data_IF_635564150167
#
_entry.id   IF_635564150167
#
_cell.length_a   1.000
_cell.length_b   1.000
_cell.length_c   1.000
_cell.angle_alpha   90.00
_cell.angle_beta   90.00
_cell.angle_gamma   90.00
#
_symmetry.space_group_name_H-M   'P 1'
#
loop_
_entity.id
_entity.type
_entity.pdbx_description
1 polymer ?
#
# COMPACT_ATOMS: atom_id res chain seq x y z
N UNK A 1 -3.75 5.86 -25.14
CA UNK A 1 -3.93 4.81 -23.84
C UNK A 1 -5.02 5.37 -22.95
N UNK A 2 -5.85 4.77 -22.82
CA UNK A 2 -7.16 4.81 -22.00
C UNK A 2 -7.23 4.32 -20.77
N UNK A 3 -6.89 4.94 -19.46
CA UNK A 3 -7.62 4.19 -18.59
C UNK A 3 -8.39 4.56 -17.53
N UNK A 4 -9.61 3.99 -17.40
CA UNK A 4 -11.05 4.16 -16.67
C UNK A 4 -11.00 4.38 -15.23
N UNK A 5 -10.60 5.29 -14.45
CA UNK A 5 -10.70 5.02 -13.29
C UNK A 5 -12.17 4.78 -12.03
N UNK A 6 -12.23 3.95 -11.55
CA UNK A 6 -13.50 3.70 -11.42
C UNK A 6 -13.41 4.30 -9.47
N UNK A 7 -14.48 5.07 -9.18
CA UNK A 7 -14.59 6.12 -8.13
C UNK A 7 -15.74 5.24 -7.49
N UNK A 8 -15.36 4.75 -6.24
CA UNK A 8 -16.01 4.60 -4.74
C UNK A 8 -16.95 5.37 -4.25
N UNK A 9 -17.93 5.47 -3.91
CA UNK A 9 -19.13 6.66 -2.88
C UNK A 9 -17.99 7.35 -1.89
N UNK A 10 -17.77 6.41 -1.22
CA UNK A 10 -17.01 6.30 0.24
C UNK A 10 -15.84 5.34 0.91
N UNK A 11 -14.80 5.99 1.58
CA UNK A 11 -13.79 4.70 2.28
C UNK A 11 -14.63 4.33 3.14
N UNK A 12 -14.33 2.96 2.75
CA UNK A 12 -14.80 1.86 3.38
C UNK A 12 -14.24 0.40 3.36
N UNK A 13 -13.73 -0.48 4.54
CA UNK A 13 -13.28 -2.05 4.37
C UNK A 13 -14.24 -2.60 3.20
N UNK A 14 -15.44 -2.20 3.40
CA UNK A 14 -16.64 -3.55 2.25
C UNK A 14 -15.95 -3.07 0.93
N UNK A 15 -15.48 -1.82 0.41
CA UNK A 15 -15.47 -2.03 -1.28
C UNK A 15 -13.40 -2.97 -1.51
N UNK A 16 -13.20 -3.76 -0.80
CA UNK A 16 -11.87 -4.31 -0.92
C UNK A 16 -12.23 -5.28 -2.16
N UNK A 17 -13.22 -6.13 -1.84
CA UNK A 17 -13.51 -7.25 -2.80
C UNK A 17 -13.41 -6.22 -4.38
N UNK A 18 -13.83 -4.86 -4.12
CA UNK A 18 -14.39 -4.08 -5.46
C UNK A 18 -13.30 -3.87 -6.01
N UNK A 19 -12.00 -3.44 -5.25
CA UNK A 19 -10.84 -3.11 -5.50
C UNK A 19 -10.14 -4.04 -5.94
N UNK A 20 -9.81 -5.25 -5.46
CA UNK A 20 -9.74 -6.45 -6.43
C UNK A 20 -10.28 -6.83 -7.15
N UNK A 21 -10.95 -6.88 -7.49
CA UNK A 21 -11.84 -7.36 -8.90
C UNK A 21 -11.05 -6.35 -9.82
N UNK A 22 -11.29 -4.30 -9.71
CA UNK A 22 -10.37 -3.82 -10.76
C UNK A 22 -9.20 -3.92 -10.69
N UNK A 23 -8.41 -4.16 -9.71
CA UNK A 23 -7.15 -4.60 -10.25
C UNK A 23 -7.09 -5.79 -10.97
N UNK A 24 -7.44 -6.69 -10.53
CA UNK A 24 -7.73 -7.98 -11.17
C UNK A 24 -7.90 -7.59 -12.90
N UNK A 25 -9.37 -6.89 -13.18
CA UNK A 25 -9.13 -6.51 -14.57
C UNK A 25 -8.46 -5.99 -15.15
N UNK A 26 -7.46 -4.67 -14.44
CA UNK A 26 -6.18 -3.93 -15.17
C UNK A 26 -5.15 -5.10 -15.28
N UNK A 27 -4.86 -5.95 -14.33
CA UNK A 27 -3.44 -6.79 -14.84
C UNK A 27 -3.53 -7.83 -15.68
N UNK A 28 -5.48 -8.15 -16.15
CA UNK A 28 -5.29 -9.30 -17.09
C UNK A 28 -5.06 -8.44 -18.86
N UNK A 29 -5.13 -6.71 -18.71
CA UNK A 29 -4.88 -6.17 -20.04
C UNK A 29 -3.53 -5.76 -19.59
N UNK A 30 -2.94 -5.78 -18.56
CA UNK A 30 -1.16 -5.16 -18.61
C UNK A 30 -0.21 -6.13 -17.88
N UNK A 31 -0.16 -7.24 -19.17
CA UNK A 31 0.65 -7.96 -18.69
C UNK A 31 2.19 -8.42 -17.97
N UNK A 32 2.41 -7.03 -18.01
CA UNK A 32 3.79 -6.40 -18.05
C UNK A 32 4.29 -6.52 -16.64
N UNK A 33 2.90 -6.26 -15.97
CA UNK A 33 2.96 -5.89 -14.30
C UNK A 33 2.88 -7.21 -13.69
N UNK A 34 3.88 -7.37 -12.88
CA UNK A 34 4.68 -8.60 -12.10
C UNK A 34 4.58 -8.40 -10.84
N UNK A 35 4.40 -7.45 -10.24
CA UNK A 35 4.13 -7.20 -8.73
C UNK A 35 2.44 -6.70 -8.20
N UNK A 36 2.46 -7.14 -7.44
CA UNK A 36 1.36 -6.36 -6.90
C UNK A 36 1.69 -6.17 -5.02
N UNK A 37 1.39 -4.95 -4.77
CA UNK A 37 2.03 -4.80 -3.08
C UNK A 37 0.25 -4.17 -2.60
N UNK A 38 0.55 -4.62 -1.30
CA UNK A 38 -1.10 -4.19 -0.71
C UNK A 38 -0.55 -4.18 0.96
N UNK A 39 -1.59 -3.28 1.87
CA UNK A 39 -1.30 -2.63 2.62
C UNK A 39 -1.67 -3.88 3.40
N UNK A 40 -2.02 -4.18 5.24
CA UNK A 40 -2.69 -4.94 5.64
C UNK A 40 -2.54 -4.62 6.80
N UNK A 41 -3.40 -4.52 7.73
CA UNK A 41 -3.42 -4.01 9.03
C UNK A 41 -3.58 -5.54 9.76
N UNK A 42 -4.58 -6.32 9.81
CA UNK A 42 -4.77 -7.12 10.60
C UNK A 42 -4.35 -8.98 9.69
N UNK A 43 -3.96 -8.48 8.21
CA UNK A 43 -3.96 -9.74 7.77
C UNK A 43 -5.08 -10.00 6.32
N UNK A 44 -6.58 -9.53 6.96
CA UNK A 44 -7.08 -10.16 6.03
C UNK A 44 -7.01 -9.89 4.79
N UNK A 45 -6.71 -8.23 4.22
CA UNK A 45 -6.89 -7.73 3.00
C UNK A 45 -5.47 -8.31 2.19
N UNK A 46 -4.46 -8.45 2.90
CA UNK A 46 -3.39 -9.18 2.47
C UNK A 46 -3.14 -10.76 1.67
N UNK A 47 -4.06 -11.13 2.76
CA UNK A 47 -4.35 -12.96 2.74
C UNK A 47 -5.67 -12.86 1.40
N UNK A 48 -6.57 -11.54 1.17
CA UNK A 48 -7.29 -11.83 -0.35
C UNK A 48 -6.88 -11.65 -0.97
N UNK A 49 -5.64 -10.74 -1.15
CA UNK A 49 -4.96 -10.17 -2.13
C UNK A 49 -4.21 -11.50 -2.95
N UNK A 50 -3.44 -12.03 -2.02
CA UNK A 50 -2.53 -13.28 -2.11
C UNK A 50 -3.07 -14.18 -2.86
N UNK A 51 -3.81 -14.61 -2.53
CA UNK A 51 -5.09 -15.89 -2.71
C UNK A 51 -5.77 -15.06 -4.01
N UNK A 52 -6.17 -14.54 -4.74
CA UNK A 52 -6.48 -13.35 -5.77
C UNK A 52 -5.79 -12.85 -7.18
N UNK A 53 -4.58 -12.87 -6.63
CA UNK A 53 -3.37 -12.62 -7.85
C UNK A 53 -2.37 -13.95 -7.48
N UNK A 54 -2.69 -15.37 -8.06
CA UNK A 54 -1.54 -16.25 -7.69
C UNK A 54 -0.74 -15.76 -9.04
N UNK A 55 -0.85 -15.57 -9.98
CA UNK A 55 0.20 -15.51 -10.85
C UNK A 55 1.24 -14.28 -10.99
N UNK A 56 0.96 -13.41 -9.84
CA UNK A 56 1.52 -12.39 -9.66
C UNK A 56 2.41 -12.51 -8.20
N UNK A 57 3.48 -11.63 -8.28
CA UNK A 57 4.63 -11.55 -7.39
C UNK A 57 3.92 -10.40 -6.44
N UNK A 58 2.74 -10.92 -4.85
CA UNK A 58 2.11 -10.30 -4.27
C UNK A 58 3.39 -10.20 -3.18
N UNK A 59 3.44 -8.89 -2.41
CA UNK A 59 4.09 -8.13 -1.58
C UNK A 59 3.44 -7.39 -0.40
N UNK A 60 2.96 -8.11 0.40
CA UNK A 60 2.14 -7.93 1.18
C UNK A 60 2.85 -6.93 2.57
N UNK A 61 2.39 -5.47 2.89
CA UNK A 61 3.02 -4.43 3.88
C UNK A 61 2.05 -4.42 5.18
N UNK A 62 2.79 -4.74 6.12
CA UNK A 62 1.86 -4.92 7.70
C UNK A 62 2.59 -3.68 7.71
N UNK A 63 1.64 -3.14 9.47
CA UNK A 63 1.94 -2.25 10.60
C UNK A 63 3.79 -2.59 10.78
N UNK A 64 4.55 -1.99 11.67
CA UNK A 64 5.57 -2.03 12.01
C UNK A 64 5.09 -2.47 13.26
N UNK A 65 6.10 -3.15 14.26
CA UNK A 65 5.91 -3.76 15.39
C UNK A 65 5.75 -2.02 16.39
N UNK A 66 5.16 -2.13 17.20
CA UNK A 66 5.03 -0.59 18.27
C UNK A 66 4.12 0.48 17.37
N UNK A 67 3.35 0.10 16.36
CA UNK A 67 2.48 0.82 16.10
C UNK A 67 1.64 1.65 16.67
N UNK A 68 0.84 0.99 16.99
CA UNK A 68 -0.52 1.00 17.68
C UNK A 68 -0.22 1.08 19.58
N UNK A 69 0.43 -0.46 19.84
CA UNK A 69 0.92 -0.19 21.46
C UNK A 69 2.49 -0.92 21.45
N UNK A 70 3.34 -0.62 22.57
CA UNK A 70 4.24 -0.79 22.35
C UNK A 70 4.74 -2.26 21.87
N UNK A 71 5.69 -3.03 21.07
CA UNK A 71 5.83 -4.31 21.74
C UNK A 71 4.71 -5.69 20.72
N UNK A 72 3.73 -5.09 20.12
CA UNK A 72 2.50 -5.64 19.59
C UNK A 72 2.98 -5.06 18.44
N UNK A 73 1.93 -6.18 17.21
CA UNK A 73 2.21 -6.06 16.23
C UNK A 73 0.27 -6.40 15.61
N UNK A 74 -1.04 -5.69 15.00
CA UNK A 74 -1.95 -6.05 14.97
C UNK A 74 -1.90 -7.01 13.79
N UNK A 75 -0.71 -7.54 12.80
CA UNK A 75 -0.76 -8.64 12.06
C UNK A 75 -0.29 -9.97 13.50
N UNK A 76 -1.38 -11.08 13.62
CA UNK A 76 -0.96 -12.14 14.25
C UNK A 76 -0.76 -12.87 14.19
N UNK A 77 0.48 -14.58 14.41
CA UNK A 77 1.47 -15.63 13.65
C UNK A 77 0.38 -15.76 12.61
N UNK A 78 -1.18 -16.49 12.99
CA UNK A 78 -1.87 -17.08 12.49
C UNK A 78 -1.96 -16.65 10.87
N UNK A 79 -2.15 -15.20 11.01
CA UNK A 79 -2.50 -14.10 10.12
C UNK A 79 -1.10 -14.33 9.01
N UNK A 80 -0.12 -14.19 9.79
CA UNK A 80 1.59 -13.84 8.95
C UNK A 80 1.52 -15.29 8.39
N UNK A 81 1.14 -16.74 8.58
CA UNK A 81 1.64 -17.42 8.30
C UNK A 81 0.73 -18.02 7.32
N UNK A 82 -1.10 -17.62 7.23
CA UNK A 82 -1.97 -17.75 5.80
C UNK A 82 -1.46 -17.17 5.21
N UNK A 83 -0.78 -15.58 4.90
CA UNK A 83 -0.31 -15.05 4.21
C UNK A 83 1.22 -15.43 2.98
N UNK A 84 1.80 -16.30 3.97
CA UNK A 84 3.30 -16.61 3.36
C UNK A 84 2.43 -18.46 2.81
N UNK A 85 2.02 -18.96 3.18
CA UNK A 85 1.00 -20.15 2.93
C UNK A 85 0.82 -19.98 1.43
N UNK A 86 0.20 -18.82 1.51
CA UNK A 86 -0.59 -18.62 0.36
C UNK A 86 0.19 -17.63 -1.04
N UNK A 87 1.72 -17.79 -0.60
CA UNK A 87 2.92 -17.43 -1.59
C UNK A 87 3.32 -15.97 -1.82
N UNK A 88 2.66 -15.33 -1.12
CA UNK A 88 3.35 -13.86 -0.73
C UNK A 88 4.24 -13.69 -0.26
N UNK A 89 5.22 -12.55 -0.13
CA UNK A 89 6.06 -12.15 0.64
C UNK A 89 5.60 -10.82 1.50
N UNK A 90 6.11 -11.10 2.84
CA UNK A 90 5.28 -10.19 3.77
C UNK A 90 6.35 -9.29 4.28
N UNK A 91 6.30 -8.20 4.31
CA UNK A 91 7.21 -6.74 4.48
C UNK A 91 6.36 -6.12 6.50
N UNK A 92 7.19 -6.43 7.24
CA UNK A 92 7.11 -5.76 8.32
C UNK A 92 7.93 -4.86 8.47
N UNK A 93 7.97 -3.27 8.28
CA UNK A 93 9.16 -1.99 8.73
C UNK A 93 8.32 -0.89 9.05
N UNK A 94 9.33 -0.21 9.14
CA UNK A 94 9.11 1.41 9.27
C UNK A 94 8.46 1.85 8.46
N UNK A 95 7.45 3.08 8.75
CA UNK A 95 6.67 3.47 7.18
C UNK A 95 7.51 4.63 6.76
N UNK A 96 7.98 4.83 5.29
CA UNK A 96 8.55 5.53 5.01
C UNK A 96 8.12 6.83 5.27
N UNK A 97 6.75 7.47 5.29
CA UNK A 97 6.45 8.93 5.59
C UNK A 97 6.64 9.17 6.98
N UNK A 98 6.45 8.07 8.11
CA UNK A 98 6.22 7.98 9.39
C UNK A 98 7.66 7.92 10.11
N UNK A 99 7.93 7.06 11.17
CA UNK A 99 8.47 6.52 11.95
C UNK A 99 8.87 7.46 12.44
N UNK A 100 10.61 7.62 12.42
CA UNK A 100 11.19 8.54 13.41
C UNK A 100 10.58 10.50 13.44
N UNK A 101 10.17 10.35 12.10
CA UNK A 101 9.79 11.68 11.66
C UNK A 101 8.10 11.75 12.88
N UNK A 102 7.49 11.00 12.52
CA UNK A 102 6.29 11.09 13.67
C UNK A 102 6.38 11.47 14.87
N UNK A 103 7.13 10.66 15.65
CA UNK A 103 7.56 11.07 16.93
C UNK A 103 7.82 12.44 17.25
N UNK A 104 8.50 12.63 16.19
CA UNK A 104 8.71 14.78 16.35
C UNK A 104 7.55 15.69 16.49
N UNK A 105 6.75 14.92 15.61
CA UNK A 105 5.43 15.82 15.81
C UNK A 105 4.08 15.56 16.36
N UNK A 106 4.76 14.42 17.25
CA UNK A 106 3.70 13.94 18.44
C UNK A 106 4.20 14.43 19.94
N UNK A 107 5.48 14.32 19.97
CA UNK A 107 6.23 14.27 20.89
C UNK A 107 6.71 16.36 20.94
N UNK A 108 7.06 17.04 20.14
CA UNK A 108 7.44 18.02 19.85
C UNK A 108 6.74 18.80 19.06
N UNK A 109 5.34 18.60 18.71
CA UNK A 109 4.64 19.42 17.68
C UNK A 109 5.60 20.01 16.54
N UNK A 110 6.39 19.26 16.26
CA UNK A 110 7.53 19.83 14.96
C UNK A 110 6.66 18.47 13.41
N UNK A 111 6.84 19.47 12.78
CA UNK A 111 6.56 19.19 11.33
C UNK A 111 7.72 19.08 10.64
N UNK A 112 8.15 17.62 9.87
CA UNK A 112 8.74 17.04 9.32
C UNK A 112 9.20 17.13 7.72
N UNK A 113 9.90 17.31 6.80
CA UNK A 113 9.56 16.94 5.11
C UNK A 113 8.20 15.80 5.33
N UNK A 114 8.58 14.80 5.47
CA UNK A 114 8.23 13.42 5.46
C UNK A 114 6.83 13.12 5.92
N UNK A 115 6.09 13.83 7.29
CA UNK A 115 4.60 14.13 7.46
C UNK A 115 4.27 15.08 6.44
N UNK A 116 4.63 16.55 5.96
CA UNK A 116 4.32 17.05 5.21
C UNK A 116 3.95 16.50 3.59
N UNK A 117 4.97 15.59 3.16
CA UNK A 117 4.97 14.57 2.08
C UNK A 117 3.62 13.53 2.30
N UNK A 118 3.38 13.48 3.53
CA UNK A 118 1.80 12.31 3.73
C UNK A 118 0.91 13.14 4.04
N UNK A 119 0.94 14.24 4.30
CA UNK A 119 -0.78 15.27 4.72
C UNK A 119 -1.04 15.76 2.73
N UNK A 120 -0.06 15.75 1.98
CA UNK A 120 0.06 16.08 0.57
C UNK A 120 -0.36 14.77 -0.04
N UNK A 121 -0.20 13.49 -0.07
CA UNK A 121 -0.80 13.04 -0.73
C UNK A 121 -1.66 12.27 -0.15
N UNK A 122 -2.53 12.74 1.25
CA UNK A 122 -3.94 12.69 1.75
C UNK A 122 -4.92 13.53 1.06
N UNK A 123 -4.25 14.70 0.37
CA UNK A 123 -5.52 15.60 -0.31
C UNK A 123 -5.86 14.92 -1.42
N UNK A 124 -5.32 13.66 -1.93
CA UNK A 124 -6.01 12.55 -2.74
C UNK A 124 -6.42 11.47 -2.13
N UNK A 125 -6.48 11.25 -0.48
CA UNK A 125 -7.28 10.20 0.20
C UNK A 125 -5.73 9.18 0.64
N UNK A 126 -6.41 9.18 2.07
CA UNK A 126 -5.55 8.07 2.90
C UNK A 126 -4.79 6.72 2.10
N UNK A 127 -5.81 6.44 1.07
CA UNK A 127 -5.32 5.19 0.26
C UNK A 127 -3.93 5.20 -0.39
N UNK A 128 -4.44 6.93 -1.20
CA UNK A 128 -3.28 7.53 -2.21
C UNK A 128 -1.94 7.60 -1.32
N UNK A 129 -1.79 8.25 -0.02
CA UNK A 129 -0.66 8.08 0.72
C UNK A 129 -0.46 6.70 0.84
N UNK A 130 -1.06 6.11 1.54
CA UNK A 130 -0.70 4.36 2.05
C UNK A 130 -0.13 3.97 0.59
N UNK A 131 -0.39 4.15 -1.04
CA UNK A 131 0.13 3.26 -2.06
C UNK A 131 1.47 3.93 -2.36
N UNK A 132 1.62 4.93 -2.12
CA UNK A 132 3.16 5.64 -2.18
C UNK A 132 4.32 5.21 -1.26
N UNK A 133 3.75 4.93 -0.12
CA UNK A 133 4.33 4.80 0.95
C UNK A 133 4.57 3.34 1.21
N UNK A 134 3.76 2.27 0.61
CA UNK A 134 4.20 0.74 0.86
C UNK A 134 4.94 0.43 -0.46
N UNK A 135 4.95 1.16 -1.22
CA UNK A 135 5.58 0.71 -3.07
C UNK A 135 7.20 1.32 -2.70
N UNK A 136 7.68 2.76 -1.52
CA UNK A 136 8.64 2.63 -1.48
C UNK A 136 9.51 2.13 -0.25
N UNK A 137 8.28 1.57 0.61
CA UNK A 137 9.15 0.57 1.85
C UNK A 137 9.48 -0.65 1.21
N UNK A 138 8.99 -1.70 -0.39
CA UNK A 138 8.64 -2.54 -0.85
C UNK A 138 10.22 -2.35 -1.79
N UNK A 139 10.55 -1.40 -2.45
CA UNK A 139 11.62 -0.78 -3.08
C UNK A 139 12.99 -0.98 -1.89
N UNK A 140 12.61 -0.46 -0.74
CA UNK A 140 13.98 -0.15 0.04
C UNK A 140 14.22 -1.90 0.74
N UNK A 141 13.44 -2.49 0.85
CA UNK A 141 13.17 -4.03 0.80
C UNK A 141 14.01 -5.08 -0.26
N UNK A 142 14.10 -4.43 -1.17
CA UNK A 142 15.09 -5.06 -2.38
C UNK A 142 13.53 -5.88 -2.62
N UNK A 143 12.15 -6.18 -2.28
CA UNK A 143 11.10 -6.78 -3.10
C UNK A 143 10.36 -6.15 -4.18
N UNK A 144 10.05 -5.37 -4.88
CA UNK A 144 10.54 -4.77 -6.17
C UNK A 144 11.66 -3.85 -6.79
N UNK A 145 11.38 -4.04 -8.13
CA UNK A 145 12.52 -2.91 -9.02
C UNK A 145 11.82 -1.71 -9.02
N UNK A 146 12.73 -0.47 -8.90
CA UNK A 146 12.84 0.62 -8.91
C UNK A 146 12.48 0.79 -10.71
N UNK A 147 13.16 0.69 -11.59
CA UNK A 147 12.71 0.75 -13.07
C UNK A 147 11.28 -0.71 -13.97
N UNK A 148 10.56 -0.77 -12.98
CA UNK A 148 9.22 -1.77 -13.31
C UNK A 148 8.22 -1.23 -12.57
N UNK A 149 6.82 -0.99 -13.25
CA UNK A 149 5.96 -0.43 -12.94
C UNK A 149 5.53 -1.92 -11.63
N UNK A 150 4.46 -1.30 -11.03
CA UNK A 150 3.40 -1.93 -9.88
C UNK A 150 2.45 -1.29 -9.86
N UNK A 151 1.61 -2.65 -9.22
CA UNK A 151 -0.03 -2.29 -8.64
C UNK A 151 0.14 -2.22 -7.09
N UNK A 152 0.05 -0.83 -6.74
CA UNK A 152 -0.21 -1.15 -5.08
C UNK A 152 -1.41 -0.83 -4.80
N UNK A 153 -2.25 -1.33 -3.59
CA UNK A 153 -3.44 -1.61 -3.50
C UNK A 153 -3.10 -0.70 -1.31
N UNK A 154 -4.21 -0.15 -1.22
CA UNK A 154 -4.34 0.73 0.01
C UNK A 154 -5.33 1.09 0.81
N UNK A 155 -5.86 1.72 1.82
CA UNK A 155 -7.05 2.03 1.89
C UNK A 155 -6.93 3.05 3.34
N UNK A 156 -7.96 2.70 3.82
CA UNK A 156 -8.42 4.06 4.88
C UNK A 156 -8.74 3.51 6.56
N UNK A 157 -7.67 2.58 7.15
CA UNK A 157 -7.58 2.25 8.49
C UNK A 157 -7.63 0.24 7.99
N UNK A 158 -8.94 -0.34 7.81
CA UNK A 158 -9.16 -1.53 7.54
C UNK A 158 -9.37 -1.25 6.09
N UNK A 159 -9.38 -3.01 5.65
CA UNK A 159 -9.40 -3.26 4.43
C UNK A 159 -9.02 -2.15 3.16
N UNK A 160 -9.30 -2.65 1.57
CA UNK A 160 -8.63 -1.50 0.71
C UNK A 160 -10.13 -0.57 0.14
N UNK A 161 -9.67 0.43 -0.24
CA UNK A 161 -10.44 1.73 -1.13
C UNK A 161 -9.80 2.14 -1.93
N UNK A 162 -8.50 1.90 -2.56
CA UNK A 162 -7.82 2.57 -3.35
C UNK A 162 -6.29 1.35 -3.59
N UNK A 163 -6.57 1.82 -5.10
CA UNK A 163 -5.22 1.62 -5.71
C UNK A 163 -4.88 1.83 -7.12
N UNK A 164 -3.35 2.26 -7.44
CA UNK A 164 -2.58 3.04 -7.89
C UNK A 164 -1.35 1.83 -9.06
N UNK A 165 -1.59 2.72 -10.51
CA UNK A 165 -0.11 2.05 -10.84
C UNK A 165 1.10 3.00 -10.22
N UNK A 166 2.69 2.57 -10.04
CA UNK A 166 3.29 3.05 -9.39
C UNK A 166 4.42 2.76 -10.09
N UNK A 167 5.78 3.77 -10.63
CA UNK A 167 6.59 3.05 -10.99
C UNK A 167 7.12 3.95 -9.32
N UNK A 168 7.68 2.54 -8.70
CA UNK A 168 8.67 3.01 -7.05
C UNK A 168 9.90 3.21 -7.15
N UNK A 169 10.10 4.06 -5.94
CA UNK A 169 11.67 4.26 -5.56
C UNK A 169 11.79 3.79 -4.68
N UNK A 170 13.06 3.58 -3.92
CA UNK A 170 14.03 3.93 -2.61
C UNK A 170 13.33 5.36 -2.11
N UNK A 171 13.48 5.12 -0.65
CA UNK A 171 13.16 6.52 -0.20
C UNK A 171 14.25 7.50 -0.09
N UNK A 172 15.78 7.23 -0.49
CA UNK A 172 16.96 8.23 -0.43
C UNK A 172 16.16 9.01 -1.79
N UNK A 173 15.32 8.71 -2.86
CA UNK A 173 15.32 9.12 -4.38
C UNK A 173 13.81 9.38 -4.26
N UNK A 174 13.71 9.78 -3.37
CA UNK A 174 11.82 10.23 -3.33
C UNK A 174 11.40 10.86 -4.52
N UNK A 175 12.30 12.08 -5.10
CA UNK A 175 11.58 13.00 -5.82
C UNK A 175 11.23 12.20 -7.36
N UNK A 176 11.80 11.08 -7.40
CA UNK A 176 11.46 9.64 -9.00
C UNK A 176 10.35 8.79 -8.15
N UNK A 177 9.65 9.37 -7.56
CA UNK A 177 8.49 8.50 -7.09
C UNK A 177 7.30 9.06 -8.65
N UNK A 178 6.64 7.86 -8.92
CA UNK A 178 5.66 8.57 -10.17
C UNK A 178 4.37 7.22 -9.87
N UNK A 179 3.22 8.40 -9.36
CA UNK A 179 1.94 8.01 -8.94
C UNK A 179 1.40 8.20 -10.30
N UNK A 180 1.43 6.93 -11.33
CA UNK A 180 1.29 6.91 -12.94
C UNK A 180 -0.35 7.15 -13.37
N UNK A 181 -1.44 6.08 -13.00
CA UNK A 181 -2.61 6.32 -12.90
C UNK A 181 -3.18 5.13 -11.56
N UNK A 182 -4.25 6.32 -11.18
CA UNK A 182 -5.35 6.15 -10.24
C UNK A 182 -6.74 4.75 -10.85
N UNK A 183 -6.45 3.66 -10.37
CA UNK A 183 -7.00 2.77 -10.49
C UNK A 183 -8.54 2.73 -10.12
N UNK A 184 -8.23 2.60 -9.01
CA UNK A 184 -10.21 3.16 -8.00
C UNK A 184 -9.23 4.24 -6.77
N UNK A 185 -10.37 4.83 -6.44
CA UNK A 185 -10.26 5.62 -5.41
C UNK A 185 -11.80 6.12 -4.25
N UNK A 186 -12.11 5.98 -2.84
CA UNK A 186 -13.01 6.65 -2.67
C UNK A 186 -13.51 8.39 -3.45
N UNK A 187 -13.88 8.93 -3.65
CA UNK A 187 -14.40 10.53 -3.62
C UNK A 187 -15.02 10.71 -2.03
N UNK A 188 -15.02 10.36 -0.82
CA UNK A 188 -15.27 11.11 0.17
C UNK A 188 -14.80 10.49 1.20
N UNK A 189 -13.13 10.79 1.53
CA UNK A 189 -12.65 10.65 2.98
C UNK A 189 -11.77 11.23 3.20
#
# INVERSE_FOLDING_TARGET
MRFDTVFLKEASPEHTEQVLSVVESFLKENKEIEHVIVATTTGETGLAAAKRFPDHEVVVVSHHTGFIMPNENELDEDSRNAIIEAGAKLLTTTHAFAGVSRSFRKELGTWTPTELMAVAFRTFGQGTKVCAEIAMMAADAGLVRVDKDVVTIGGTGFGADTAWLVTPTNTSTFPKLRMKACLCKPLIF
#
